data_IF_229313180352
#
_entry.id   IF_229313180352
#
_cell.length_a   1.000
_cell.length_b   1.000
_cell.length_c   1.000
_cell.angle_alpha   90.00
_cell.angle_beta   90.00
_cell.angle_gamma   90.00
#
_symmetry.space_group_name_H-M   'P 1'
#
loop_
_entity.id
_entity.type
_entity.pdbx_description
1 polymer ?
#
# COMPACT_ATOMS: atom_id res chain seq x y z
N UNK A 1 -4.96 -26.66 8.40
CA UNK A 1 -4.66 -26.35 7.37
C UNK A 1 -5.54 -25.63 6.65
N UNK A 2 -5.53 -24.16 6.67
CA UNK A 2 -6.31 -22.90 5.80
C UNK A 2 -5.26 -23.05 4.64
N UNK A 3 -6.12 -22.59 3.84
CA UNK A 3 -5.32 -22.77 2.33
C UNK A 3 -4.36 -21.06 2.65
N UNK A 4 -3.29 -20.81 1.92
CA UNK A 4 -2.64 -19.72 2.30
C UNK A 4 -3.34 -19.13 1.11
N UNK A 5 -3.64 -17.79 1.86
CA UNK A 5 -4.81 -16.93 1.03
C UNK A 5 -4.18 -16.51 -0.89
N UNK A 6 -4.43 -16.16 -1.01
CA UNK A 6 -3.94 -15.83 -3.08
C UNK A 6 -3.39 -15.02 -2.94
N UNK A 7 -2.22 -14.86 -3.85
CA UNK A 7 -1.27 -13.88 -3.72
C UNK A 7 -2.02 -12.51 -4.62
N UNK A 8 -1.25 -11.47 -5.03
CA UNK A 8 -1.72 -10.77 -6.08
C UNK A 8 -1.04 -10.82 -7.06
N UNK A 9 0.13 -11.70 -6.97
CA UNK A 9 1.09 -12.18 -8.45
C UNK A 9 0.15 -13.31 -8.67
N UNK A 10 -0.58 -14.12 -8.55
CA UNK A 10 -1.04 -15.18 -9.05
C UNK A 10 -2.67 -15.33 -9.98
N UNK A 11 -2.75 -13.70 -9.73
CA UNK A 11 -3.92 -13.12 -10.59
C UNK A 11 -3.52 -12.76 -12.08
N UNK A 12 -4.19 -13.20 -12.96
CA UNK A 12 -4.28 -13.13 -14.58
C UNK A 12 -3.83 -11.45 -14.43
N UNK A 13 -3.13 -10.73 -15.49
CA UNK A 13 -3.30 -9.64 -15.65
C UNK A 13 -4.61 -8.67 -16.40
N UNK A 14 -5.35 -9.59 -16.70
CA UNK A 14 -6.71 -9.61 -17.41
C UNK A 14 -7.73 -9.15 -15.92
N UNK A 15 -8.26 -10.52 -15.00
CA UNK A 15 -8.54 -10.57 -14.07
C UNK A 15 -7.99 -9.78 -12.65
N UNK A 16 -6.84 -9.17 -12.89
CA UNK A 16 -6.42 -8.04 -11.79
C UNK A 16 -7.03 -6.58 -12.32
N UNK A 17 -6.71 -6.48 -13.75
CA UNK A 17 -7.39 -5.30 -14.43
C UNK A 17 -8.91 -5.03 -13.90
N UNK A 18 -9.73 -5.95 -13.94
CA UNK A 18 -10.97 -6.12 -13.73
C UNK A 18 -11.27 -5.77 -12.70
N UNK A 19 -10.71 -6.69 -11.57
CA UNK A 19 -11.02 -5.93 -9.83
C UNK A 19 -10.75 -4.91 -9.64
N UNK A 20 -9.73 -4.51 -9.82
CA UNK A 20 -9.26 -3.18 -9.96
C UNK A 20 -10.14 -2.25 -9.87
N UNK A 21 -10.36 -2.28 -11.55
CA UNK A 21 -11.52 -1.06 -12.43
C UNK A 21 -12.66 -1.17 -11.19
N UNK A 22 -13.47 -2.52 -10.70
CA UNK A 22 -14.88 -2.61 -9.76
C UNK A 22 -14.30 -2.48 -8.51
N UNK A 23 -13.16 -1.91 -7.97
CA UNK A 23 -12.45 -1.34 -6.61
C UNK A 23 -12.80 -2.95 -5.81
N UNK A 24 -12.25 -4.47 -6.16
CA UNK A 24 -12.66 -5.66 -5.60
C UNK A 24 -11.02 -5.80 -5.43
N UNK A 25 -10.04 -5.35 -5.35
CA UNK A 25 -9.00 -5.49 -4.62
C UNK A 25 -8.60 -5.50 -3.49
N UNK A 26 -8.23 -6.32 -2.56
CA UNK A 26 -8.20 -6.11 -0.84
C UNK A 26 -6.85 -6.39 -0.51
N UNK A 27 -5.79 -5.20 -0.09
CA UNK A 27 -4.46 -5.86 0.02
C UNK A 27 -4.98 -6.03 1.83
N UNK A 28 -3.74 -6.47 2.37
CA UNK A 28 -3.36 -6.96 3.93
C UNK A 28 -2.62 -6.45 4.32
N UNK A 29 -2.43 -4.96 4.59
CA UNK A 29 -1.34 -4.65 5.17
C UNK A 29 -0.79 -5.08 6.68
N UNK A 30 -1.66 -6.15 7.17
CA UNK A 30 -1.30 -6.70 8.69
C UNK A 30 -2.05 -6.02 9.62
N UNK A 31 -2.13 -4.58 9.23
CA UNK A 31 -2.87 -3.79 10.90
C UNK A 31 -3.83 -3.37 10.14
N UNK A 32 -3.81 -3.38 8.81
CA UNK A 32 -5.42 -2.69 8.13
C UNK A 32 -5.52 -3.68 6.94
N UNK A 33 -6.38 -3.20 6.42
CA UNK A 33 -7.16 -3.83 4.91
C UNK A 33 -7.21 -2.68 3.69
N UNK A 34 -6.46 -2.62 3.11
CA UNK A 34 -6.33 -1.27 1.79
C UNK A 34 -7.23 -1.64 0.22
N UNK A 35 -8.52 -1.72 0.95
CA UNK A 35 -9.17 -1.92 -1.37
C UNK A 35 -9.06 -0.75 -2.13
N UNK A 36 -8.30 -1.50 -3.02
CA UNK A 36 -7.79 -0.28 -3.85
C UNK A 36 -8.90 -0.39 -5.42
N UNK A 37 -9.20 0.71 -6.20
CA UNK A 37 -9.67 0.62 -7.32
C UNK A 37 -8.45 1.18 -8.17
N UNK A 38 -8.63 0.94 -9.60
CA UNK A 38 -8.67 2.19 -10.53
C UNK A 38 -8.68 1.52 -12.06
N UNK A 39 -8.21 2.45 -12.99
CA UNK A 39 -8.69 2.84 -14.27
C UNK A 39 -7.38 3.01 -15.14
N UNK A 40 -6.47 2.91 -14.32
CA UNK A 40 -5.04 3.02 -15.04
C UNK A 40 -4.17 1.57 -15.44
N UNK A 41 -4.05 1.49 -16.70
CA UNK A 41 -3.89 0.05 -16.95
C UNK A 41 -1.94 0.13 -16.71
N UNK A 42 -1.74 1.10 -16.24
CA UNK A 42 -0.11 1.51 -16.30
C UNK A 42 0.12 0.82 -15.02
N UNK A 43 -0.60 1.59 -13.83
CA UNK A 43 0.01 1.59 -12.30
C UNK A 43 -0.68 -0.06 -12.08
N UNK A 44 -1.88 -0.68 -12.83
CA UNK A 44 -2.30 -2.11 -12.54
C UNK A 44 -0.91 -2.84 -12.96
N UNK A 45 -0.29 -2.83 -13.99
CA UNK A 45 1.09 -3.35 -13.98
C UNK A 45 1.89 -2.99 -12.92
N UNK A 46 2.10 -2.42 -12.19
CA UNK A 46 3.61 -1.62 -11.29
C UNK A 46 2.51 -2.07 -9.87
N UNK A 47 1.87 -2.23 -9.83
CA UNK A 47 1.01 -2.80 -8.41
C UNK A 47 1.28 -4.17 -8.69
N UNK A 48 0.79 -4.84 -9.47
CA UNK A 48 1.00 -6.17 -9.70
C UNK A 48 2.69 -6.69 -9.59
N UNK A 49 3.89 -6.02 -10.23
CA UNK A 49 5.05 -5.55 -9.91
C UNK A 49 5.65 -5.74 -8.60
N UNK A 50 5.34 -4.92 -7.90
CA UNK A 50 5.72 -4.30 -6.76
C UNK A 50 5.32 -5.12 -5.66
N UNK A 51 3.95 -4.77 -5.76
CA UNK A 51 2.66 -5.95 -4.80
C UNK A 51 2.80 -7.22 -4.39
N UNK A 52 3.32 -7.39 -5.89
CA UNK A 52 2.92 -9.09 -6.16
C UNK A 52 3.17 -10.50 -5.20
N UNK A 53 3.88 -10.00 -3.94
CA UNK A 53 3.96 -11.01 -2.71
C UNK A 53 2.96 -10.60 -2.05
N UNK A 54 1.95 -9.56 -1.80
CA UNK A 54 0.61 -9.50 -0.85
C UNK A 54 -0.58 -10.34 -1.10
N UNK A 55 -0.53 -10.78 -0.20
CA UNK A 55 -1.69 -11.59 0.11
C UNK A 55 -3.19 -11.12 -0.18
N UNK A 56 -4.49 -11.46 -0.87
CA UNK A 56 -5.24 -10.64 -1.00
C UNK A 56 -6.45 -10.84 0.02
N UNK A 57 -6.81 -9.90 0.70
CA UNK A 57 -7.73 -10.17 1.46
C UNK A 57 -9.49 -10.49 0.80
N UNK A 58 -10.06 -11.12 1.82
CA UNK A 58 -11.39 -11.92 0.91
C UNK A 58 -12.29 -10.87 2.28
N UNK A 59 -12.23 -9.87 2.87
CA UNK A 59 -12.42 -9.10 3.82
C UNK A 59 -14.26 -8.24 3.68
N UNK A 60 -14.92 -8.66 4.11
CA UNK A 60 -16.27 -7.95 3.74
C UNK A 60 -16.39 -6.45 4.58
N UNK A 61 -15.03 -5.68 5.03
CA UNK A 61 -14.87 -4.63 5.56
C UNK A 61 -13.05 -4.25 5.44
N UNK A 62 -13.15 -3.44 4.76
CA UNK A 62 -11.91 -2.22 4.71
C UNK A 62 -11.94 -1.03 5.14
N UNK A 63 -10.61 -1.03 5.64
CA UNK A 63 -10.59 0.27 6.87
C UNK A 63 -10.40 1.16 5.54
N UNK A 64 -9.18 1.75 4.72
CA UNK A 64 -9.55 2.19 3.55
C UNK A 64 -9.62 2.20 2.42
N UNK A 65 -10.72 2.70 2.02
CA UNK A 65 -11.37 2.72 0.05
C UNK A 65 -10.75 3.54 -0.75
N UNK A 66 -9.48 3.41 -0.81
CA UNK A 66 -8.55 4.07 -2.01
C UNK A 66 -8.92 3.75 -3.32
N UNK A 67 -8.84 4.47 -4.53
CA UNK A 67 -8.47 4.86 -5.74
C UNK A 67 -7.65 5.53 -6.33
N UNK A 68 -6.97 5.08 -7.60
CA UNK A 68 -5.93 6.01 -8.41
C UNK A 68 -6.88 5.47 -9.63
N UNK A 69 -6.70 7.20 -10.24
CA UNK A 69 -8.26 7.45 -11.00
C UNK A 69 -7.58 8.31 -11.86
N UNK A 70 -7.41 8.01 -13.14
CA UNK A 70 -6.75 9.30 -14.48
C UNK A 70 -7.62 10.46 -13.82
N UNK A 71 -6.39 11.41 -14.66
CA UNK A 71 -7.07 12.79 -14.60
C UNK A 71 -8.36 13.51 -15.55
N UNK A 72 -9.08 13.85 -15.07
CA UNK A 72 -10.38 14.54 -15.78
C UNK A 72 -10.15 16.01 -17.22
N UNK A 73 -11.31 15.67 -18.21
CA UNK A 73 -11.09 17.31 -18.60
C UNK A 73 -10.29 17.16 -19.69
N UNK A 74 -9.78 18.47 -20.46
CA UNK A 74 -9.18 18.79 -21.70
C UNK A 74 -7.46 18.75 -21.17
N UNK A 75 -7.25 19.22 -20.06
CA UNK A 75 -6.18 19.56 -19.18
C UNK A 75 -4.98 17.80 -19.39
N UNK A 76 -6.08 16.73 -19.44
CA UNK A 76 -5.77 15.39 -19.28
C UNK A 76 -4.86 14.56 -20.62
N UNK A 77 -5.52 15.22 -21.11
CA UNK A 77 -5.02 14.85 -22.65
C UNK A 77 -3.35 15.76 -23.10
N UNK A 78 -2.89 16.97 -22.49
CA UNK A 78 -1.75 17.97 -22.87
C UNK A 78 -0.96 17.20 -21.44
N UNK A 79 -1.31 16.95 -20.05
CA UNK A 79 -0.56 16.33 -19.34
C UNK A 79 -1.75 15.50 -18.41
N UNK A 80 -1.37 14.39 -18.72
CA UNK A 80 -2.15 12.80 -18.01
C UNK A 80 -1.15 12.69 -16.64
N UNK A 81 -2.80 12.72 -16.05
CA UNK A 81 -2.30 12.88 -14.77
C UNK A 81 -3.02 11.65 -13.91
N UNK A 82 -2.50 11.44 -12.60
CA UNK A 82 -2.87 10.20 -11.59
C UNK A 82 -3.51 10.85 -10.75
N UNK A 83 -5.19 10.86 -10.05
CA UNK A 83 -5.81 10.84 -9.19
C UNK A 83 -5.91 10.48 -8.29
N UNK A 84 -5.23 10.86 -6.66
CA UNK A 84 -5.65 9.52 -5.61
C UNK A 84 -6.60 10.00 -4.56
N UNK A 85 -7.58 8.99 -4.63
CA UNK A 85 -8.86 9.46 -3.77
C UNK A 85 -9.29 7.94 -2.70
N UNK A 86 -9.46 9.03 -1.45
CA UNK A 86 -9.92 8.00 -0.42
C UNK A 86 -11.27 8.05 0.27
N UNK A 87 -12.13 7.34 -0.06
CA UNK A 87 -13.43 7.47 -0.01
C UNK A 87 -14.31 8.67 -0.69
N UNK A 88 -13.60 8.82 -2.11
CA UNK A 88 -14.16 9.43 -2.98
C UNK A 88 -13.65 11.12 -2.97
N UNK A 89 -12.97 11.69 -1.90
CA UNK A 89 -12.19 12.46 -1.56
C UNK A 89 -10.89 12.72 -1.77
N UNK A 90 -10.37 13.68 -2.63
CA UNK A 90 -9.36 13.68 -3.72
C UNK A 90 -8.21 14.40 -2.21
N UNK A 91 -7.46 14.34 -1.70
CA UNK A 91 -6.73 14.77 -0.45
C UNK A 91 -5.52 15.59 -1.00
N UNK A 92 -5.01 15.20 -1.86
CA UNK A 92 -4.15 15.80 -3.05
C UNK A 92 -3.82 16.40 -4.03
N UNK A 93 -3.08 16.74 -4.54
CA UNK A 93 -3.04 17.20 -6.60
C UNK A 93 -2.58 15.95 -6.95
N UNK A 94 -3.22 16.00 -8.16
CA UNK A 94 -2.78 15.22 -8.89
C UNK A 94 -1.32 14.91 -9.34
N UNK A 95 -0.56 13.54 -9.20
CA UNK A 95 0.34 13.57 -9.95
C UNK A 95 0.66 13.60 -11.29
N UNK A 96 2.12 13.36 -12.49
CA UNK A 96 2.13 12.77 -13.32
C UNK A 96 1.77 11.00 -13.60
N UNK A 97 1.09 10.70 -14.55
CA UNK A 97 0.75 9.68 -14.47
C UNK A 97 1.27 8.05 -14.52
N UNK A 98 2.50 8.48 -14.88
CA UNK A 98 3.58 7.19 -14.56
C UNK A 98 4.47 7.39 -13.23
N UNK A 99 4.00 8.20 -12.30
CA UNK A 99 4.13 8.16 -11.04
C UNK A 99 2.78 7.46 -10.32
N UNK A 100 1.58 6.93 -10.66
CA UNK A 100 0.45 6.34 -10.07
C UNK A 100 0.78 5.82 -8.96
N UNK A 101 1.42 4.39 -9.11
CA UNK A 101 1.94 3.71 -7.97
C UNK A 101 2.68 4.34 -6.77
N UNK A 102 3.75 5.15 -6.68
CA UNK A 102 4.26 6.12 -5.58
C UNK A 102 3.07 7.15 -5.51
N UNK A 103 2.08 7.47 -5.88
CA UNK A 103 0.96 8.08 -5.59
C UNK A 103 -0.11 7.86 -4.83
N UNK A 104 -0.10 6.63 -5.17
CA UNK A 104 -0.75 5.83 -4.31
C UNK A 104 0.02 4.89 -3.00
N UNK A 105 1.15 4.62 -2.83
CA UNK A 105 2.03 4.81 -1.63
C UNK A 105 1.95 5.67 -0.60
N UNK A 106 2.17 7.04 -1.32
CA UNK A 106 2.28 8.39 -0.60
C UNK A 106 0.71 8.42 0.17
N UNK A 107 -0.34 8.22 -0.33
CA UNK A 107 -1.85 8.60 -0.05
C UNK A 107 -2.24 7.56 0.72
N UNK A 108 -1.47 6.07 0.54
CA UNK A 108 -1.85 4.82 1.56
C UNK A 108 -1.07 5.46 2.79
N UNK A 109 0.13 5.56 3.21
CA UNK A 109 0.85 6.02 4.34
C UNK A 109 -0.26 7.30 4.84
N UNK A 110 -0.54 8.23 4.06
CA UNK A 110 -1.21 9.38 4.60
C UNK A 110 -2.47 9.12 5.11
N UNK A 111 -3.31 8.14 4.84
CA UNK A 111 -4.64 7.84 5.31
C UNK A 111 -4.08 6.63 6.77
N UNK A 112 -3.13 6.39 6.93
CA UNK A 112 -2.37 5.44 7.97
C UNK A 112 -2.62 6.61 8.96
N UNK A 113 -1.35 7.60 8.30
CA UNK A 113 -0.92 8.72 9.38
C UNK A 113 -2.65 9.51 10.37
N UNK A 114 -3.07 9.89 9.18
CA UNK A 114 -4.30 10.85 9.40
C UNK A 114 -5.59 9.95 10.75
N UNK A 115 -6.06 8.74 10.13
CA UNK A 115 -7.09 8.22 10.22
C UNK A 115 -7.18 7.40 10.90
N UNK A 116 -5.76 5.74 11.52
CA UNK A 116 -5.64 5.22 12.75
C UNK A 116 -5.73 5.26 13.87
N UNK A 117 -6.55 6.16 14.18
CA UNK A 117 -6.02 6.90 15.76
C UNK A 117 -6.11 5.81 16.60
N UNK A 118 -6.91 4.66 16.37
CA UNK A 118 -7.28 3.32 17.67
C UNK A 118 -5.83 2.78 17.55
N UNK A 119 -4.59 2.78 16.91
CA UNK A 119 -3.65 2.56 17.00
C UNK A 119 -2.02 3.36 17.40
N UNK A 120 -1.13 2.55 18.36
CA UNK A 120 -0.08 3.90 18.16
C UNK A 120 0.64 3.30 16.72
N UNK A 121 1.43 4.41 16.58
CA UNK A 121 1.80 4.82 15.09
C UNK A 121 3.15 5.08 15.13
N UNK A 122 4.44 4.73 15.06
CA UNK A 122 5.60 4.67 15.50
C UNK A 122 6.18 5.09 14.26
N UNK A 123 7.01 6.03 13.77
CA UNK A 123 8.01 6.53 13.13
C UNK A 123 9.10 5.47 12.90
N UNK A 124 9.11 4.27 12.50
CA UNK A 124 9.85 3.26 12.90
C UNK A 124 10.29 1.87 11.41
N UNK A 125 11.15 1.38 11.78
CA UNK A 125 11.59 0.12 10.51
C UNK A 125 10.96 -1.17 11.60
N UNK A 126 10.16 -2.00 10.73
CA UNK A 126 9.50 -3.10 11.35
C UNK A 126 9.86 -4.27 10.54
N UNK A 127 10.53 -5.31 11.20
CA UNK A 127 11.09 -6.04 10.83
C UNK A 127 10.77 -6.96 11.56
N UNK A 128 10.91 -8.92 11.17
CA UNK A 128 10.31 -9.89 11.72
C UNK A 128 11.72 -11.35 11.58
N UNK A 129 11.58 -11.56 12.54
CA UNK A 129 12.64 -13.43 12.36
C UNK A 129 11.76 -14.11 13.64
N UNK A 130 11.46 -14.87 12.41
CA UNK A 130 10.88 -16.15 13.30
C UNK A 130 9.29 -15.55 13.44
N UNK A 131 9.12 -16.25 14.67
CA UNK A 131 7.80 -15.59 15.59
C UNK A 131 8.03 -14.09 16.55
N UNK A 132 9.13 -13.89 16.30
CA UNK A 132 9.49 -12.02 17.24
C UNK A 132 9.61 -10.94 16.30
N UNK A 133 8.72 -10.11 16.28
CA UNK A 133 8.80 -8.80 15.73
C UNK A 133 9.91 -7.40 16.36
N UNK A 134 10.81 -6.98 15.61
CA UNK A 134 11.78 -6.07 15.77
C UNK A 134 11.02 -4.47 15.40
N UNK A 135 10.76 -3.63 16.15
CA UNK A 135 10.48 -2.09 16.08
C UNK A 135 11.85 -1.45 16.06
N UNK A 136 12.34 -0.78 15.36
CA UNK A 136 13.47 0.21 15.36
C UNK A 136 13.23 1.56 15.57
N UNK A 137 12.50 2.20 16.25
CA UNK A 137 12.14 3.44 16.80
C UNK A 137 13.71 4.40 16.88
N UNK A 138 13.57 4.84 16.00
CA UNK A 138 14.82 5.78 16.15
C UNK A 138 14.74 7.48 15.21
N UNK A 139 15.30 8.17 15.66
CA UNK A 139 15.20 9.77 14.94
C UNK A 139 15.57 10.18 13.26
N UNK A 140 15.02 10.69 12.85
CA UNK A 140 15.55 10.50 11.34
C UNK A 140 16.93 10.58 10.96
N UNK A 141 17.22 10.00 9.40
CA UNK A 141 19.22 10.40 9.69
C UNK A 141 19.67 9.30 10.86
N UNK A 142 19.51 8.10 11.61
CA UNK A 142 20.12 7.72 12.43
C UNK A 142 20.53 6.85 11.38
N UNK A 143 20.52 6.38 10.01
CA UNK A 143 20.77 4.88 9.47
C UNK A 143 19.35 3.70 10.00
N UNK A 144 18.52 4.17 10.32
CA UNK A 144 17.21 3.21 10.55
C UNK A 144 16.87 2.23 9.45
N UNK A 145 16.55 3.47 8.53
CA UNK A 145 16.40 2.50 6.68
C UNK A 145 17.53 1.61 5.97
N UNK A 146 18.21 2.71 6.49
CA UNK A 146 20.12 1.59 5.84
C UNK A 146 20.24 0.01 6.62
N UNK A 147 19.62 0.61 7.90
CA UNK A 147 19.55 -0.78 8.85
C UNK A 147 18.57 -1.97 8.42
N UNK A 148 17.30 -1.46 9.05
CA UNK A 148 16.12 -2.12 7.98
C UNK A 148 16.54 -2.98 6.88
N UNK A 149 16.78 -2.29 5.86
CA UNK A 149 17.51 -3.04 4.51
C UNK A 149 18.64 -4.08 4.74
N UNK A 150 19.56 -3.80 5.42
CA UNK A 150 20.65 -4.70 5.57
C UNK A 150 20.06 -5.77 6.51
N UNK A 151 19.13 -5.77 7.77
CA UNK A 151 19.02 -6.92 8.58
C UNK A 151 17.65 -7.85 7.60
N UNK A 152 17.26 -7.02 6.42
CA UNK A 152 15.96 -8.06 5.19
C UNK A 152 16.93 -8.92 4.57
N UNK A 153 18.27 -8.29 4.45
CA UNK A 153 19.11 -9.01 3.64
C UNK A 153 19.64 -9.82 4.05
N UNK A 154 19.69 -9.98 5.81
CA UNK A 154 20.50 -11.19 6.53
C UNK A 154 19.17 -11.87 7.14
N UNK A 155 17.97 -12.23 6.12
CA UNK A 155 17.12 -13.05 6.78
C UNK A 155 16.11 -12.45 7.34
N UNK A 156 16.09 -11.45 7.83
CA UNK A 156 15.05 -10.94 8.35
C UNK A 156 13.64 -10.73 7.37
N UNK A 157 12.26 -10.61 7.62
CA UNK A 157 11.16 -10.55 7.09
C UNK A 157 10.92 -9.13 7.46
N UNK A 158 11.21 -8.09 6.39
CA UNK A 158 10.63 -6.45 5.77
C UNK A 158 9.09 -6.20 6.32
N UNK A 159 8.53 -5.58 7.03
CA UNK A 159 7.32 -5.86 7.38
C UNK A 159 7.07 -3.63 7.19
N UNK A 160 7.84 -3.23 7.39
CA UNK A 160 7.37 -1.88 7.30
C UNK A 160 9.38 -1.05 6.94
N UNK A 161 9.54 0.11 6.19
CA UNK A 161 10.66 0.81 6.39
C UNK A 161 9.74 2.90 7.12
N UNK A 162 8.88 2.67 6.61
CA UNK A 162 7.90 4.20 7.57
C UNK A 162 7.22 3.68 8.69
N UNK A 163 6.27 2.88 9.15
CA UNK A 163 5.44 2.71 9.91
C UNK A 163 5.25 1.74 10.96
N UNK A 164 5.62 1.71 11.72
CA UNK A 164 5.45 0.40 13.03
C UNK A 164 4.08 0.70 13.77
N UNK A 165 3.10 0.02 13.49
CA UNK A 165 1.83 0.08 13.90
C UNK A 165 1.77 -1.13 15.43
N UNK A 166 1.46 -0.43 16.28
CA UNK A 166 1.52 -1.32 17.77
C UNK A 166 -0.35 -1.22 18.22
N UNK A 167 -0.89 -2.56 18.65
CA UNK A 167 -2.22 -2.55 18.75
C UNK A 167 -1.87 -1.99 20.58
N UNK A 168 -2.61 -1.12 21.43
CA UNK A 168 -2.42 -1.19 22.51
C UNK A 168 -3.34 -1.46 23.52
N UNK A 169 -3.10 -3.36 23.64
CA UNK A 169 -4.15 -3.82 23.82
C UNK A 169 -3.06 -5.06 24.73
#
# INVERSE_FOLDING_TARGET
MTAEPPRLRNLSPVLLRQRLANASVELDYGAAVVRVGSDLAGFVADLQRVYGAFSLADATFADFHTQVRRGSGVRAYLRPQSRFLIDGIQPFDPFPREQALAHFEWGVNWCFAQRFNQHVLLHAGALALADQGVIMAAPPGSGKSTLTAAMMLRGFRLLSDEFGVLCPR
#
